data_IF_568477639918
#
_entry.id   IF_568477639918
#
_cell.length_a   1.000
_cell.length_b   1.000
_cell.length_c   1.000
_cell.angle_alpha   90.00
_cell.angle_beta   90.00
_cell.angle_gamma   90.00
#
_symmetry.space_group_name_H-M   'P 1'
#
loop_
_entity.id
_entity.type
_entity.pdbx_description
1 polymer ?
#
# COMPACT_ATOMS: atom_id res chain seq x y z
N UNK A 1 17.08 -82.47 44.97
CA UNK A 1 17.63 -81.80 43.80
C UNK A 1 16.80 -80.27 43.86
N UNK A 2 18.28 -79.46 44.51
CA UNK A 2 18.22 -77.93 44.11
C UNK A 2 17.38 -77.31 44.60
N UNK A 3 17.72 -76.66 46.02
CA UNK A 3 17.26 -74.81 46.17
C UNK A 3 17.42 -73.71 45.18
N UNK A 4 17.35 -72.62 45.27
CA UNK A 4 16.11 -72.14 46.15
C UNK A 4 15.41 -70.17 44.94
N UNK A 5 15.17 -69.48 45.61
CA UNK A 5 14.59 -68.21 45.56
C UNK A 5 13.49 -67.45 45.13
N UNK A 6 12.80 -66.56 45.30
CA UNK A 6 12.66 -65.65 46.61
C UNK A 6 12.54 -64.54 45.71
N UNK A 7 11.96 -63.26 46.63
CA UNK A 7 11.58 -62.11 46.27
C UNK A 7 10.65 -61.06 45.25
N UNK A 8 9.82 -60.49 45.95
CA UNK A 8 9.56 -59.25 46.40
C UNK A 8 10.15 -58.03 45.55
N UNK A 9 9.29 -57.32 45.48
CA UNK A 9 9.64 -55.85 44.82
C UNK A 9 8.71 -54.97 45.57
N UNK A 10 9.34 -53.94 46.28
CA UNK A 10 8.99 -52.98 47.29
C UNK A 10 8.15 -52.20 46.20
N UNK A 11 7.38 -51.22 47.06
CA UNK A 11 6.80 -49.77 47.37
C UNK A 11 7.76 -48.91 46.91
N UNK A 12 7.64 -48.03 46.28
CA UNK A 12 8.20 -46.38 46.69
C UNK A 12 7.67 -45.21 45.18
N UNK A 13 7.17 -44.15 45.01
CA UNK A 13 6.77 -43.08 46.24
C UNK A 13 5.75 -42.13 45.42
N UNK A 14 4.73 -41.83 46.06
CA UNK A 14 4.08 -40.60 45.51
C UNK A 14 4.47 -39.71 45.71
N UNK A 15 4.40 -38.20 44.68
CA UNK A 15 4.54 -36.83 44.77
C UNK A 15 6.13 -36.45 44.66
N UNK A 16 6.32 -35.58 43.25
CA UNK A 16 6.66 -34.42 43.56
C UNK A 16 6.86 -33.94 41.87
N UNK A 17 5.98 -32.76 41.49
CA UNK A 17 6.97 -31.90 40.56
C UNK A 17 5.94 -31.19 39.50
N UNK A 18 5.11 -30.37 39.60
CA UNK A 18 5.27 -28.89 39.45
C UNK A 18 5.21 -28.21 37.82
N UNK A 19 4.12 -27.45 38.34
CA UNK A 19 4.49 -26.48 36.93
C UNK A 19 4.59 -26.92 35.37
N UNK A 20 3.61 -27.02 34.57
CA UNK A 20 3.27 -26.95 33.66
C UNK A 20 2.65 -25.25 33.40
N UNK A 21 3.74 -24.63 33.08
CA UNK A 21 3.67 -23.48 32.64
C UNK A 21 3.65 -23.33 31.17
N UNK A 22 2.37 -22.65 31.40
CA UNK A 22 2.08 -21.95 29.64
C UNK A 22 3.20 -21.70 28.91
N UNK A 23 3.98 -22.29 28.90
CA UNK A 23 4.69 -21.67 27.17
C UNK A 23 3.75 -21.55 26.09
N UNK A 24 2.56 -20.70 26.06
CA UNK A 24 2.40 -20.50 24.48
C UNK A 24 3.89 -20.23 23.81
N UNK A 25 4.30 -21.49 22.98
CA UNK A 25 4.84 -21.32 21.81
C UNK A 25 4.52 -20.16 20.91
N UNK A 26 5.48 -19.14 20.32
CA UNK A 26 5.16 -18.16 18.68
C UNK A 26 4.22 -19.06 18.09
N UNK A 27 2.85 -18.87 18.24
CA UNK A 27 1.86 -19.23 16.88
C UNK A 27 2.31 -19.11 15.95
N UNK A 28 2.18 -20.28 14.85
CA UNK A 28 2.43 -20.00 13.56
C UNK A 28 1.90 -19.19 13.11
N UNK A 29 2.79 -18.56 11.91
CA UNK A 29 1.58 -17.46 11.16
C UNK A 29 0.37 -17.85 10.11
N UNK A 30 -0.44 -16.91 10.71
CA UNK A 30 -1.96 -17.06 10.43
C UNK A 30 -2.10 -18.19 9.05
N UNK A 31 -2.55 -18.87 8.85
CA UNK A 31 -2.31 -19.66 7.36
C UNK A 31 -3.23 -19.08 6.44
N UNK A 32 -4.42 -18.89 6.75
CA UNK A 32 -5.73 -17.93 5.61
C UNK A 32 -4.95 -17.45 4.69
N UNK A 33 -5.64 -18.07 4.01
CA UNK A 33 -5.16 -17.87 1.73
C UNK A 33 -5.64 -16.51 2.42
N UNK A 34 -4.21 -15.61 0.98
CA UNK A 34 -5.08 -14.51 0.40
C UNK A 34 -6.09 -14.35 -0.12
N UNK A 35 -7.40 -13.67 0.04
CA UNK A 35 -8.45 -13.27 -0.43
C UNK A 35 -8.81 -13.15 -2.31
N UNK A 36 -9.82 -13.52 -2.28
CA UNK A 36 -9.82 -13.41 -4.16
C UNK A 36 -10.91 -12.77 -4.62
N UNK A 37 -11.02 -10.83 -4.47
CA UNK A 37 -11.91 -10.59 -4.69
C UNK A 37 -12.64 -10.66 -6.02
N UNK A 38 -13.88 -10.38 -5.88
CA UNK A 38 -14.87 -11.20 -7.29
C UNK A 38 -14.25 -9.33 -8.23
N UNK A 39 -14.05 -8.30 -7.98
CA UNK A 39 -13.54 -7.32 -8.31
C UNK A 39 -12.54 -6.25 -7.57
N UNK A 40 -11.76 -5.48 -8.89
CA UNK A 40 -10.90 -5.02 -8.85
C UNK A 40 -11.16 -3.47 -7.78
N UNK A 41 -12.37 -2.87 -8.26
CA UNK A 41 -12.99 -1.89 -7.82
C UNK A 41 -12.36 -1.10 -6.22
N UNK A 42 -11.42 -0.38 -5.86
CA UNK A 42 -10.98 -0.20 -4.73
C UNK A 42 -11.09 1.67 -4.62
N UNK A 43 -10.99 1.84 -3.12
CA UNK A 43 -10.83 3.17 -2.69
C UNK A 43 -9.94 4.07 -1.72
N UNK A 44 -9.67 4.74 -2.16
CA UNK A 44 -8.55 5.37 -0.27
C UNK A 44 -9.62 6.13 0.30
N UNK A 45 -9.62 5.04 1.95
CA UNK A 45 -11.35 5.44 1.92
C UNK A 45 -11.10 6.45 3.38
N UNK A 46 -11.86 7.62 3.23
CA UNK A 46 -12.08 8.93 3.85
C UNK A 46 -13.55 8.48 4.96
N UNK A 47 -14.29 8.02 3.92
CA UNK A 47 -15.85 7.71 4.75
C UNK A 47 -16.54 6.23 4.75
N UNK A 48 -16.08 5.53 5.79
CA UNK A 48 -16.25 4.21 5.60
C UNK A 48 -17.78 3.79 5.04
N UNK A 49 -18.79 4.66 5.16
CA UNK A 49 -20.15 3.84 4.94
C UNK A 49 -20.34 4.38 3.99
N UNK A 50 -19.92 5.41 2.86
CA UNK A 50 -20.04 5.55 1.61
C UNK A 50 -19.39 4.37 0.64
N UNK A 51 -17.92 4.44 1.25
CA UNK A 51 -17.11 3.25 0.98
C UNK A 51 -17.52 1.66 0.49
N UNK A 52 -18.62 1.93 1.59
CA UNK A 52 -19.08 0.28 1.56
C UNK A 52 -20.38 0.17 0.66
N UNK A 53 -21.11 1.62 0.79
CA UNK A 53 -22.32 1.74 -0.27
C UNK A 53 -21.45 1.95 -1.63
N UNK A 54 -20.81 2.06 -2.23
CA UNK A 54 -20.07 2.33 -3.03
C UNK A 54 -20.00 0.53 -3.92
N UNK A 55 -19.36 -0.38 -2.79
CA UNK A 55 -19.42 -1.52 -3.40
C UNK A 55 -18.23 -2.02 -3.14
N UNK A 56 -16.99 -1.42 -2.79
CA UNK A 56 -15.44 -1.27 -3.00
C UNK A 56 -15.13 -2.69 -2.51
N UNK A 57 -14.37 -3.27 -2.99
CA UNK A 57 -13.53 -4.86 -2.86
C UNK A 57 -12.38 -4.65 -2.45
N UNK A 58 -11.45 -3.49 -2.29
CA UNK A 58 -10.56 -2.91 -1.77
C UNK A 58 -10.16 -1.93 -1.18
N UNK A 59 -9.83 -1.44 0.04
CA UNK A 59 -9.79 -0.06 0.74
C UNK A 59 -8.21 0.27 0.50
N UNK A 60 -7.50 1.43 0.79
CA UNK A 60 -6.41 1.52 1.12
C UNK A 60 -6.41 3.18 2.27
N UNK A 61 -5.32 2.55 3.06
CA UNK A 61 -5.30 3.67 4.24
C UNK A 61 -3.86 4.11 4.49
N UNK A 62 -3.76 5.56 5.03
CA UNK A 62 -2.80 5.97 5.48
C UNK A 62 -2.13 5.85 6.34
N UNK A 63 -1.15 5.12 7.01
CA UNK A 63 -0.89 5.16 8.45
C UNK A 63 0.18 5.50 8.63
N UNK A 64 0.49 6.47 9.49
CA UNK A 64 1.72 7.15 10.30
C UNK A 64 2.33 6.67 11.38
N UNK A 65 3.35 6.11 11.04
CA UNK A 65 4.26 5.88 12.02
C UNK A 65 4.51 6.88 13.32
N UNK A 66 4.66 8.26 12.67
CA UNK A 66 4.67 9.12 13.33
C UNK A 66 3.45 9.59 14.78
N UNK A 67 2.43 9.24 14.20
CA UNK A 67 1.45 9.00 15.43
C UNK A 67 1.15 7.57 15.96
N UNK A 68 1.71 6.97 16.17
CA UNK A 68 1.49 5.33 16.57
C UNK A 68 2.34 5.46 17.26
N UNK A 69 3.80 5.59 17.10
CA UNK A 69 5.00 5.52 18.52
C UNK A 69 5.05 6.55 19.80
N UNK A 70 5.32 6.02 20.65
CA UNK A 70 4.82 6.77 21.64
C UNK A 70 6.10 6.54 22.52
N UNK A 71 7.42 7.38 22.36
CA UNK A 71 8.54 6.46 22.65
C UNK A 71 8.05 7.04 24.94
N UNK A 72 7.44 8.43 25.16
CA UNK A 72 7.36 8.63 26.44
C UNK A 72 6.75 7.22 27.24
N UNK A 73 5.98 7.06 26.63
CA UNK A 73 4.18 6.27 27.14
C UNK A 73 3.96 6.03 28.23
N UNK A 74 2.51 6.24 28.87
CA UNK A 74 1.76 5.60 29.89
C UNK A 74 2.38 4.01 29.41
N UNK A 75 2.24 3.70 31.06
CA UNK A 75 2.44 2.15 30.96
C UNK A 75 0.88 1.63 30.69
N UNK A 76 -0.32 2.17 30.19
CA UNK A 76 -1.39 1.36 29.86
C UNK A 76 -1.44 2.04 28.41
N UNK A 77 -0.81 2.64 27.78
CA UNK A 77 -0.82 2.50 26.24
C UNK A 77 -0.36 0.57 26.07
N UNK A 78 -0.94 0.27 24.83
CA UNK A 78 -0.58 -1.13 23.87
C UNK A 78 0.64 -1.17 23.59
N UNK A 79 1.47 -2.10 23.97
CA UNK A 79 3.22 -2.43 23.85
C UNK A 79 3.53 -3.55 23.60
N UNK A 80 4.42 -4.20 22.87
CA UNK A 80 4.94 -5.01 22.47
C UNK A 80 6.52 -5.17 23.40
N UNK A 81 7.08 -6.33 24.01
CA UNK A 81 8.44 -6.28 24.34
C UNK A 81 9.02 -7.26 23.15
N UNK A 82 10.35 -6.98 22.93
CA UNK A 82 11.41 -7.53 22.00
C UNK A 82 12.52 -7.44 22.58
N UNK A 83 13.56 -8.29 22.64
CA UNK A 83 14.96 -8.02 23.01
C UNK A 83 15.02 -7.70 24.22
N UNK A 84 14.09 -7.75 25.35
CA UNK A 84 13.92 -7.04 26.38
C UNK A 84 14.02 -5.77 26.34
N UNK A 85 13.57 -4.88 24.93
CA UNK A 85 12.49 -3.79 25.08
C UNK A 85 11.31 -3.81 24.72
N UNK A 86 10.55 -2.73 25.71
CA UNK A 86 9.17 -2.47 25.42
C UNK A 86 8.77 -1.00 24.78
N UNK A 87 8.68 -1.58 23.73
CA UNK A 87 7.89 -0.47 22.30
C UNK A 87 6.26 0.03 22.79
N UNK A 88 6.11 1.00 22.90
CA UNK A 88 4.69 1.42 23.32
C UNK A 88 3.69 2.20 22.08
N UNK A 89 2.35 2.20 22.28
CA UNK A 89 1.82 2.70 20.68
C UNK A 89 0.80 3.50 21.35
N UNK A 90 0.20 4.72 20.66
CA UNK A 90 -0.84 5.67 20.90
C UNK A 90 -2.09 4.93 20.80
N UNK A 91 -2.62 4.77 21.61
CA UNK A 91 -3.40 4.12 21.89
C UNK A 91 -5.29 4.40 21.58
N UNK A 92 -5.50 5.83 21.08
CA UNK A 92 -6.01 6.78 20.56
C UNK A 92 -6.44 6.59 18.62
N UNK A 93 -4.97 6.56 18.46
CA UNK A 93 -4.80 6.03 17.03
C UNK A 93 -4.90 4.71 16.67
N UNK A 94 -4.51 3.83 17.57
CA UNK A 94 -4.69 2.30 17.34
C UNK A 94 -6.00 2.12 17.03
N UNK A 95 -6.98 2.54 18.19
CA UNK A 95 -8.63 2.49 18.54
C UNK A 95 -9.35 2.70 17.07
N UNK A 96 -8.67 3.87 17.04
CA UNK A 96 -9.55 4.71 15.56
C UNK A 96 -9.19 3.58 14.14
N UNK A 97 -7.81 3.22 14.04
CA UNK A 97 -7.73 2.50 12.58
C UNK A 97 -8.60 1.29 13.05
N UNK A 98 -8.09 0.41 14.15
CA UNK A 98 -9.09 -1.12 14.40
C UNK A 98 -10.42 -0.41 13.74
N UNK A 99 -11.27 0.55 14.35
CA UNK A 99 -12.33 0.39 13.97
C UNK A 99 -12.84 0.82 12.47
N UNK A 100 -11.91 1.28 11.47
CA UNK A 100 -12.11 1.27 9.94
C UNK A 100 -11.54 0.20 9.71
N UNK A 101 -10.68 -0.42 10.11
CA UNK A 101 -9.96 -2.18 9.18
C UNK A 101 -11.02 -2.84 9.99
N UNK A 102 -11.58 -3.24 10.81
CA UNK A 102 -12.44 -3.92 11.48
C UNK A 102 -13.79 -4.28 10.69
N UNK A 103 -14.57 -2.86 10.10
CA UNK A 103 -15.46 -2.34 9.62
C UNK A 103 -15.65 -2.52 8.12
N UNK A 104 -13.82 -2.83 7.42
CA UNK A 104 -14.05 -2.77 6.07
C UNK A 104 -13.76 -4.31 6.27
N UNK A 105 -13.37 -4.88 6.96
CA UNK A 105 -12.04 -6.13 6.70
C UNK A 105 -13.76 -7.19 7.02
N UNK A 106 -14.71 -6.50 7.75
CA UNK A 106 -15.77 -8.12 7.98
C UNK A 106 -16.50 -8.28 6.84
N UNK A 107 -16.40 -7.18 6.20
CA UNK A 107 -17.48 -6.77 5.01
C UNK A 107 -16.79 -7.76 3.71
N UNK A 108 -15.64 -8.32 3.79
CA UNK A 108 -14.45 -9.24 3.40
C UNK A 108 -13.94 -8.30 2.23
N UNK A 109 -13.58 -6.80 2.26
CA UNK A 109 -12.75 -5.62 1.57
C UNK A 109 -11.36 -6.04 2.01
N UNK A 110 -10.92 -5.93 1.44
CA UNK A 110 -8.99 -6.33 0.99
C UNK A 110 -8.98 -5.12 1.88
N UNK A 111 -8.26 -5.06 2.95
CA UNK A 111 -7.21 -3.64 3.30
C UNK A 111 -5.90 -3.68 2.97
N UNK A 112 -5.64 -2.68 2.54
CA UNK A 112 -3.95 -1.98 2.38
C UNK A 112 -4.02 -0.78 3.07
N UNK A 113 -2.44 -0.71 3.66
CA UNK A 113 -1.96 0.10 4.73
C UNK A 113 -0.54 0.44 3.57
N UNK A 114 -0.93 1.86 3.94
CA UNK A 114 0.55 2.96 3.03
C UNK A 114 1.16 3.22 4.61
N UNK A 115 2.10 2.44 4.35
CA UNK A 115 3.02 2.84 5.62
C UNK A 115 3.77 4.36 4.94
N UNK A 116 3.31 5.43 6.13
CA UNK A 116 4.00 6.81 5.90
C UNK A 116 5.03 7.33 7.54
N UNK A 117 5.96 8.21 7.40
CA UNK A 117 6.72 8.84 7.93
C UNK A 117 6.67 10.17 8.22
N UNK A 118 5.53 10.69 8.64
CA UNK A 118 5.59 12.25 8.44
C UNK A 118 6.68 13.02 9.51
N UNK A 119 7.16 14.08 9.26
CA UNK A 119 7.86 14.98 10.44
C UNK A 119 7.17 15.54 11.51
N UNK A 120 7.56 14.89 13.05
CA UNK A 120 6.63 15.47 13.84
C UNK A 120 7.46 16.36 14.43
N UNK A 121 6.69 16.99 14.48
CA UNK A 121 7.58 18.24 15.80
C UNK A 121 8.02 17.78 16.98
N UNK A 122 8.05 16.36 17.80
CA UNK A 122 8.28 16.04 18.74
C UNK A 122 9.72 15.72 18.24
N UNK A 123 11.05 16.12 19.17
CA UNK A 123 12.29 15.44 18.74
C UNK A 123 12.49 14.03 19.23
N UNK A 124 12.21 13.55 20.42
CA UNK A 124 12.07 11.81 20.18
C UNK A 124 11.70 11.01 18.98
N UNK A 125 10.08 11.54 18.13
CA UNK A 125 10.03 11.05 16.93
C UNK A 125 10.85 11.05 15.88
N UNK A 126 11.56 11.95 15.76
CA UNK A 126 12.34 12.90 15.07
C UNK A 126 13.84 12.10 14.76
N UNK A 127 14.37 11.95 15.45
CA UNK A 127 15.39 11.15 16.23
C UNK A 127 15.41 9.56 16.22
N UNK A 128 14.14 9.17 16.35
CA UNK A 128 13.99 7.56 16.36
C UNK A 128 13.34 7.12 14.84
N UNK A 129 12.61 7.84 14.25
CA UNK A 129 11.84 7.56 13.14
C UNK A 129 11.94 7.78 11.91
N UNK A 130 12.48 9.11 11.67
CA UNK A 130 13.37 9.84 10.62
C UNK A 130 14.51 9.74 10.21
N UNK A 131 14.55 8.81 9.04
CA UNK A 131 15.92 8.45 8.33
C UNK A 131 17.27 9.32 8.66
N UNK A 132 18.13 8.82 9.34
CA UNK A 132 19.62 9.92 9.56
C UNK A 132 19.76 10.71 8.00
N UNK A 133 19.28 11.04 7.05
CA UNK A 133 19.98 11.21 6.07
C UNK A 133 18.82 12.26 5.57
N UNK A 134 17.23 11.94 6.34
CA UNK A 134 16.71 13.52 6.44
C UNK A 134 16.90 14.59 6.07
N UNK A 135 16.17 15.28 5.04
CA UNK A 135 16.45 16.72 4.69
C UNK A 135 15.18 17.20 4.82
N UNK A 136 15.01 18.25 6.37
CA UNK A 136 14.12 19.34 5.89
C UNK A 136 13.86 20.33 5.31
N UNK A 137 14.27 19.93 4.29
CA UNK A 137 13.79 20.86 2.96
C UNK A 137 12.94 20.17 1.96
N UNK A 138 12.59 19.10 2.50
CA UNK A 138 11.97 18.27 1.55
C UNK A 138 10.47 18.89 1.54
N UNK A 139 9.56 19.27 0.39
CA UNK A 139 8.29 19.82 0.24
C UNK A 139 7.21 19.20 1.56
N UNK A 140 7.08 17.35 0.98
CA UNK A 140 5.48 17.21 1.82
C UNK A 140 6.09 16.28 3.38
N UNK A 141 7.42 16.47 3.67
CA UNK A 141 7.52 16.34 5.43
C UNK A 141 7.73 14.88 5.40
N UNK A 142 7.40 13.84 4.54
CA UNK A 142 7.44 12.82 4.57
C UNK A 142 9.14 12.27 4.02
N UNK A 143 9.85 11.32 5.37
CA UNK A 143 10.80 10.67 5.51
C UNK A 143 10.92 9.55 4.94
N UNK A 144 12.12 8.95 4.60
CA UNK A 144 11.95 7.58 4.72
C UNK A 144 12.04 6.68 5.88
N UNK A 145 11.95 5.49 6.26
CA UNK A 145 12.02 5.38 7.53
C UNK A 145 13.40 4.90 8.03
N UNK A 146 13.75 5.67 9.16
CA UNK A 146 15.11 5.38 9.70
C UNK A 146 15.11 2.99 10.31
N UNK A 147 15.69 2.28 9.23
CA UNK A 147 16.16 1.16 9.52
C UNK A 147 17.89 1.30 9.84
N UNK A 148 18.70 2.32 9.86
CA UNK A 148 20.25 2.78 9.68
C UNK A 148 20.45 2.37 11.59
N UNK A 149 19.70 3.39 12.26
CA UNK A 149 20.58 3.38 13.74
C UNK A 149 19.85 2.41 14.20
N UNK A 150 20.56 1.81 15.55
CA UNK A 150 20.13 0.44 16.41
C UNK A 150 18.49 1.07 16.59
N UNK A 151 18.30 2.36 17.57
CA UNK A 151 17.09 2.17 18.01
C UNK A 151 16.10 2.76 17.28
N UNK A 152 16.18 3.34 16.32
CA UNK A 152 15.01 3.57 14.97
C UNK A 152 14.61 1.89 14.37
N UNK A 153 15.88 1.40 14.23
CA UNK A 153 15.47 -0.21 13.55
C UNK A 153 14.57 -1.01 14.75
N UNK A 154 14.77 -1.14 15.59
CA UNK A 154 14.02 -1.63 17.14
C UNK A 154 12.59 -1.00 17.24
N UNK A 155 12.56 0.21 17.03
CA UNK A 155 11.18 0.48 17.02
C UNK A 155 10.51 0.16 15.43
N UNK A 156 11.31 0.46 14.26
CA UNK A 156 10.39 0.61 12.88
C UNK A 156 9.52 -1.45 13.24
N UNK A 157 11.10 -2.19 13.71
CA UNK A 157 10.28 -3.94 13.43
C UNK A 157 10.01 -3.81 14.40
N UNK A 158 9.53 -3.26 16.08
CA UNK A 158 8.21 -3.45 17.04
C UNK A 158 7.32 -3.01 16.60
N UNK A 159 7.09 -2.02 15.28
CA UNK A 159 5.95 -1.18 15.28
C UNK A 159 5.21 -2.35 14.03
N UNK A 160 6.13 -2.49 13.08
CA UNK A 160 5.66 -3.09 11.97
C UNK A 160 5.18 -4.78 12.90
N UNK A 161 6.24 -5.60 13.81
CA UNK A 161 5.46 -6.29 14.33
C UNK A 161 3.96 -6.89 15.01
N UNK A 162 4.04 -5.58 15.67
CA UNK A 162 2.68 -5.13 16.81
C UNK A 162 1.63 -5.20 16.04
N UNK A 163 1.73 -4.50 14.46
CA UNK A 163 0.72 -4.24 13.89
C UNK A 163 0.47 -5.26 13.15
N UNK A 164 1.59 -6.00 12.32
CA UNK A 164 0.87 -7.60 11.69
C UNK A 164 0.37 -8.51 12.93
N UNK A 165 0.96 -8.42 14.15
CA UNK A 165 0.33 -9.48 15.07
C UNK A 165 -1.54 -8.71 15.05
N UNK A 166 -1.52 -7.51 15.89
CA UNK A 166 -2.63 -7.16 15.85
C UNK A 166 -3.66 -7.35 14.89
N UNK A 167 -3.47 -7.20 13.32
CA UNK A 167 -4.38 -7.08 12.57
C UNK A 167 -4.21 -8.78 11.57
N UNK A 168 -3.55 -9.90 12.18
CA UNK A 168 -3.73 -10.89 11.51
C UNK A 168 -4.02 -11.99 12.27
N UNK A 169 -4.57 -11.74 13.53
CA UNK A 169 -5.21 -12.29 15.08
C UNK A 169 -5.89 -13.49 14.27
N UNK A 170 -5.93 -14.84 14.35
CA UNK A 170 -7.00 -15.49 14.15
C UNK A 170 -8.04 -15.56 14.61
N UNK A 171 -8.66 -14.85 15.53
CA UNK A 171 -10.20 -14.29 16.26
C UNK A 171 -10.42 -12.93 15.83
N UNK A 172 -9.26 -12.20 14.77
CA UNK A 172 -10.07 -11.43 14.45
C UNK A 172 -10.33 -9.87 15.01
N UNK A 173 -10.44 -10.10 16.20
CA UNK A 173 -10.63 -8.96 17.20
C UNK A 173 -10.39 -7.70 16.73
N UNK A 174 -9.63 -7.16 15.90
CA UNK A 174 -8.81 -5.96 15.50
C UNK A 174 -9.41 -5.55 13.66
N UNK A 175 -9.74 -6.81 12.93
CA UNK A 175 -10.04 -6.80 11.40
C UNK A 175 -8.77 -7.51 11.04
N UNK A 176 -9.04 -7.35 9.87
CA UNK A 176 -7.69 -8.05 8.63
C UNK A 176 -6.74 -7.11 8.23
N UNK A 177 -5.53 -7.13 7.89
CA UNK A 177 -4.84 -6.01 6.97
C UNK A 177 -4.00 -7.36 6.14
N UNK A 178 -3.97 -6.94 5.00
CA UNK A 178 -3.53 -8.02 3.68
C UNK A 178 -2.90 -7.53 3.02
N UNK A 179 -2.47 -6.07 2.85
CA UNK A 179 -1.45 -5.62 1.83
C UNK A 179 -0.73 -4.47 2.64
N UNK A 180 1.02 -4.54 2.48
CA UNK A 180 1.43 -3.52 3.31
C UNK A 180 2.47 -2.87 2.47
N UNK A 181 1.82 -1.51 1.69
CA UNK A 181 2.90 -0.48 1.19
C UNK A 181 3.75 -0.29 1.70
N UNK A 182 5.35 -0.15 1.28
CA UNK A 182 5.86 0.44 2.42
C UNK A 182 6.73 2.09 1.85
N UNK A 183 6.50 2.74 2.56
CA UNK A 183 6.69 4.48 2.20
C UNK A 183 5.75 4.96 0.51
N UNK A 184 5.84 5.81 0.35
CA UNK A 184 5.07 6.39 -1.04
C UNK A 184 5.87 7.29 -2.21
N UNK A 185 5.45 6.53 -3.53
CA UNK A 185 6.03 7.03 -4.98
C UNK A 185 7.64 7.30 -4.82
N UNK A 186 8.15 5.91 -4.04
CA UNK A 186 9.43 6.31 -4.03
C UNK A 186 10.63 6.47 -4.60
N UNK A 187 10.01 6.35 -6.13
CA UNK A 187 11.07 6.93 -7.22
C UNK A 187 11.22 8.53 -7.18
N UNK A 188 10.36 9.10 -6.24
CA UNK A 188 9.92 10.62 -6.42
C UNK A 188 10.51 10.87 -4.65
N UNK A 189 11.30 9.92 -4.20
CA UNK A 189 11.98 9.66 -2.97
C UNK A 189 11.84 11.17 -2.09
N UNK A 190 12.50 12.32 -2.65
CA UNK A 190 12.79 13.73 -2.34
C UNK A 190 11.23 14.28 -1.70
N UNK A 191 10.21 13.83 -2.36
CA UNK A 191 9.09 14.53 -2.34
C UNK A 191 8.11 13.53 -1.38
N UNK A 192 8.44 11.81 -1.26
CA UNK A 192 7.36 11.43 -0.90
C UNK A 192 8.24 10.06 0.15
N UNK A 193 9.39 10.28 0.57
CA UNK A 193 10.12 8.57 0.73
C UNK A 193 11.70 9.46 1.11
N UNK A 194 11.81 11.13 2.21
CA UNK A 194 12.91 11.89 2.03
C UNK A 194 14.23 11.15 2.72
N UNK A 195 15.31 10.41 1.64
CA UNK A 195 16.40 10.01 2.20
C UNK A 195 17.44 10.55 1.74
N UNK A 196 17.81 12.19 1.94
CA UNK A 196 18.56 13.26 1.31
C UNK A 196 18.93 13.15 -0.36
N UNK A 197 20.26 13.08 -0.68
CA UNK A 197 20.54 13.75 -2.18
C UNK A 197 21.23 11.70 -2.14
N UNK A 198 20.79 11.30 -2.81
CA UNK A 198 20.78 10.17 -2.88
C UNK A 198 20.92 9.45 -4.43
N UNK A 199 22.10 8.34 -4.78
CA UNK A 199 21.67 7.71 -6.40
C UNK A 199 20.50 6.58 -6.31
N UNK A 200 20.00 5.99 -7.27
CA UNK A 200 18.89 5.23 -7.55
C UNK A 200 19.35 3.61 -6.43
N UNK A 201 20.97 3.30 -7.03
CA UNK A 201 21.49 2.18 -6.59
C UNK A 201 21.37 2.24 -5.23
N UNK A 202 21.80 3.47 -4.22
CA UNK A 202 22.21 3.94 -2.82
C UNK A 202 20.62 3.54 -2.31
N UNK A 203 19.83 4.21 -3.01
CA UNK A 203 18.35 4.55 -2.41
C UNK A 203 17.87 2.61 -2.67
N UNK A 204 17.74 2.07 -3.60
CA UNK A 204 17.59 0.65 -3.80
C UNK A 204 17.88 -0.12 -3.09
N UNK A 205 18.92 -0.19 -1.92
CA UNK A 205 20.13 -0.99 -1.07
C UNK A 205 19.09 -0.93 0.08
N UNK A 206 19.26 0.49 0.58
CA UNK A 206 18.31 1.38 1.93
C UNK A 206 16.70 1.31 1.92
N UNK A 207 16.11 0.94 0.85
CA UNK A 207 14.52 0.67 0.65
C UNK A 207 14.74 -0.60 0.62
N UNK A 208 14.98 -1.64 0.17
CA UNK A 208 14.87 -3.10 0.12
C UNK A 208 15.02 -3.46 1.52
N UNK A 209 16.24 -2.87 2.07
CA UNK A 209 16.28 -3.18 3.76
C UNK A 209 15.00 -3.22 4.46
N UNK A 210 14.57 -1.91 4.11
CA UNK A 210 13.20 -1.47 5.11
C UNK A 210 12.02 -2.24 4.90
N UNK A 211 12.17 -2.87 3.01
CA UNK A 211 11.21 -3.56 2.71
C UNK A 211 11.26 -5.07 3.33
N UNK A 212 11.94 -5.38 3.47
CA UNK A 212 12.64 -6.67 4.01
C UNK A 212 12.26 -7.40 5.17
N UNK A 213 12.50 -6.26 6.13
CA UNK A 213 12.09 -6.03 7.58
C UNK A 213 10.66 -5.91 7.81
N UNK A 214 10.00 -5.10 6.64
CA UNK A 214 8.61 -5.58 6.97
C UNK A 214 7.83 -7.07 6.56
N UNK A 215 8.71 -7.34 5.63
CA UNK A 215 8.72 -8.54 4.94
C UNK A 215 8.39 -10.00 6.08
N UNK A 216 9.40 -10.09 6.73
CA UNK A 216 9.95 -10.64 7.55
C UNK A 216 9.02 -10.40 8.96
N UNK A 217 8.52 -9.33 9.20
CA UNK A 217 8.22 -9.10 10.39
C UNK A 217 6.26 -9.28 10.21
N UNK A 218 5.93 -8.98 9.03
CA UNK A 218 4.47 -9.63 8.63
C UNK A 218 4.09 -11.08 8.44
N UNK A 219 5.40 -11.66 7.54
CA UNK A 219 5.87 -13.19 7.76
C UNK A 219 5.30 -13.82 8.39
N UNK A 220 5.67 -13.72 9.88
CA UNK A 220 5.80 -14.07 11.39
C UNK A 220 4.40 -14.18 11.90
N UNK A 221 3.60 -13.47 11.27
CA UNK A 221 2.11 -13.15 12.07
C UNK A 221 1.04 -13.52 10.68
N UNK A 222 1.37 -13.30 9.16
CA UNK A 222 0.43 -14.28 7.92
C UNK A 222 1.38 -14.51 7.07
N UNK A 223 1.26 -15.75 6.36
CA UNK A 223 1.14 -17.02 5.94
C UNK A 223 1.11 -16.46 4.21
N UNK A 224 0.59 -15.22 4.27
CA UNK A 224 -0.06 -14.76 2.70
C UNK A 224 -0.38 -12.96 2.80
N UNK A 225 0.05 -12.29 3.80
CA UNK A 225 0.30 -11.03 3.64
C UNK A 225 1.56 -10.46 2.69
N UNK A 226 1.22 -9.87 2.16
CA UNK A 226 1.66 -9.11 0.94
C UNK A 226 2.63 -7.57 1.48
N UNK A 227 3.39 -7.44 0.61
CA UNK A 227 4.55 -6.49 1.04
C UNK A 227 4.50 -5.95 -0.43
N UNK A 228 4.14 -4.38 -0.79
CA UNK A 228 4.25 -3.89 -1.66
C UNK A 228 5.18 -2.58 -1.67
N UNK A 229 5.95 -2.37 -3.22
CA UNK A 229 6.86 -1.29 -2.94
C UNK A 229 6.08 -0.28 -3.61
N UNK A 230 6.35 1.08 -3.52
CA UNK A 230 5.70 2.29 -4.10
C UNK A 230 6.06 3.26 -4.84
N UNK A 231 5.47 3.17 -5.99
CA UNK A 231 6.36 4.00 -6.90
C UNK A 231 5.31 4.81 -8.06
N UNK A 232 5.79 5.66 -8.52
CA UNK A 232 4.52 6.82 -9.53
C UNK A 232 4.94 6.81 -10.89
N UNK A 233 4.44 6.84 -11.25
CA UNK A 233 4.47 6.60 -13.50
C UNK A 233 5.36 7.24 -14.22
N UNK A 234 6.66 7.80 -13.72
CA UNK A 234 7.73 8.03 -14.38
C UNK A 234 8.33 6.62 -14.33
N UNK A 235 8.81 6.31 -15.92
CA UNK A 235 9.12 4.90 -16.07
C UNK A 235 10.79 4.99 -16.12
N UNK A 236 10.75 5.76 -17.70
CA UNK A 236 12.27 6.00 -18.31
C UNK A 236 12.84 7.19 -18.52
N UNK A 237 12.31 8.26 -17.83
CA UNK A 237 12.34 9.64 -17.35
C UNK A 237 12.14 9.38 -15.74
N UNK A 238 12.37 10.40 -15.40
CA UNK A 238 12.44 11.14 -13.24
C UNK A 238 11.44 11.89 -13.34
N UNK A 239 11.01 12.23 -12.32
CA UNK A 239 10.50 13.17 -12.20
C UNK A 239 10.55 14.68 -12.18
N UNK A 240 10.30 15.46 -13.14
CA UNK A 240 10.94 16.51 -13.76
C UNK A 240 10.67 17.85 -12.19
N UNK A 241 9.73 17.47 -11.31
CA UNK A 241 9.98 18.40 -10.29
C UNK A 241 11.10 18.43 -9.47
N UNK A 242 12.10 17.51 -9.34
CA UNK A 242 12.98 17.17 -8.70
C UNK A 242 14.59 17.05 -10.03
N UNK A 243 15.77 17.30 -9.03
CA UNK A 243 17.17 17.37 -9.73
C UNK A 243 17.91 16.00 -9.61
N UNK A 244 18.98 15.70 -10.22
CA UNK A 244 20.12 14.53 -9.75
C UNK A 244 19.90 14.25 -7.97
N UNK A 245 19.62 12.92 -7.84
CA UNK A 245 20.09 13.02 -6.73
C UNK A 245 18.52 13.04 -5.52
N UNK A 246 17.54 13.05 -6.47
CA UNK A 246 16.24 13.56 -5.41
C UNK A 246 15.06 12.88 -6.29
N UNK A 247 15.12 12.94 -7.40
CA UNK A 247 13.85 11.68 -7.88
C UNK A 247 15.29 10.73 -9.10
N UNK A 248 14.11 9.60 -9.61
CA UNK A 248 14.81 8.33 -10.77
C UNK A 248 13.94 7.95 -11.29
N UNK A 249 13.95 7.42 -13.11
CA UNK A 249 13.22 6.24 -13.53
C UNK A 249 12.56 5.71 -12.58
N UNK A 250 11.40 4.82 -12.70
CA UNK A 250 11.04 3.91 -11.93
C UNK A 250 11.20 2.04 -12.66
N UNK A 251 11.79 2.44 -13.85
CA UNK A 251 12.38 1.00 -14.03
C UNK A 251 13.86 1.00 -13.62
N UNK A 252 14.66 1.22 -13.64
CA UNK A 252 15.99 1.35 -13.45
C UNK A 252 16.06 1.07 -12.01
N UNK A 253 15.20 1.93 -11.58
CA UNK A 253 14.74 1.44 -9.92
C UNK A 253 14.65 0.55 -9.13
N UNK A 254 13.28 -0.60 -9.86
CA UNK A 254 13.16 -1.52 -9.77
C UNK A 254 14.17 -3.04 -9.87
N UNK A 255 15.14 -2.43 -10.78
CA UNK A 255 15.99 -3.09 -11.59
C UNK A 255 17.24 -3.47 -10.12
N UNK A 256 17.39 -1.92 -9.83
CA UNK A 256 18.58 -1.67 -8.99
C UNK A 256 17.83 -2.71 -7.25
N UNK A 257 16.74 -2.53 -6.88
CA UNK A 257 15.69 -3.09 -5.93
C UNK A 257 15.50 -4.69 -5.98
N UNK A 258 15.11 -5.16 -7.33
CA UNK A 258 15.33 -6.62 -7.39
C UNK A 258 16.86 -7.60 -7.41
N UNK A 259 17.71 -6.54 -8.04
CA UNK A 259 19.01 -7.07 -7.64
C UNK A 259 19.76 -6.89 -6.60
N UNK A 260 19.25 -6.27 -5.38
CA UNK A 260 19.73 -6.14 -3.99
C UNK A 260 18.60 -7.11 -3.03
N UNK A 261 17.61 -7.88 -3.87
CA UNK A 261 16.49 -8.44 -3.23
C UNK A 261 17.16 -9.95 -3.25
N UNK A 262 17.36 -10.13 -4.48
CA UNK A 262 18.09 -11.24 -4.92
C UNK A 262 19.71 -11.77 -4.09
N UNK A 263 20.46 -10.52 -4.52
CA UNK A 263 21.81 -10.39 -3.49
C UNK A 263 21.44 -11.09 -1.96
N UNK A 264 20.29 -10.51 -1.21
CA UNK A 264 20.20 -10.98 0.13
C UNK A 264 19.13 -12.21 0.16
N UNK A 265 18.93 -12.81 -0.90
CA UNK A 265 18.00 -13.99 -0.60
C UNK A 265 16.70 -13.57 -1.04
N UNK A 266 15.87 -13.51 -2.35
CA UNK A 266 14.46 -13.30 -2.68
C UNK A 266 13.46 -12.96 -1.91
N UNK A 267 12.81 -12.74 -1.94
CA UNK A 267 11.19 -12.84 -1.83
C UNK A 267 10.19 -12.65 -2.12
N UNK A 268 9.06 -12.71 -1.52
CA UNK A 268 7.41 -12.68 -2.45
C UNK A 268 6.96 -11.20 -2.29
N UNK A 269 8.28 -9.97 -2.91
CA UNK A 269 7.41 -8.71 -2.73
C UNK A 269 6.67 -8.56 -4.18
N UNK A 270 5.84 -6.99 -4.32
CA UNK A 270 4.63 -6.89 -5.06
C UNK A 270 4.98 -5.22 -5.51
N UNK A 271 3.95 -4.87 -6.33
CA UNK A 271 4.59 -3.27 -6.91
C UNK A 271 2.68 -2.62 -6.66
N UNK A 272 3.00 -1.64 -5.81
CA UNK A 272 1.95 -0.38 -5.75
C UNK A 272 2.19 0.62 -6.98
N UNK A 273 1.80 0.79 -7.66
CA UNK A 273 2.04 1.58 -8.73
C UNK A 273 1.25 2.87 -9.09
N UNK A 274 1.40 4.00 -9.03
CA UNK A 274 0.29 5.47 -9.28
C UNK A 274 0.68 5.71 -10.59
N UNK A 275 -0.25 4.94 -11.80
CA UNK A 275 -0.68 5.82 -12.99
C UNK A 275 -1.71 7.12 -13.40
N UNK A 276 -0.99 7.67 -12.60
CA UNK A 276 -1.81 9.21 -13.07
C UNK A 276 -1.60 9.51 -14.56
N UNK A 277 -2.57 10.07 -15.20
CA UNK A 277 -2.43 10.90 -16.53
C UNK A 277 -1.10 11.52 -16.36
N UNK A 278 -0.40 11.85 -17.37
CA UNK A 278 0.78 12.14 -17.83
C UNK A 278 0.45 13.90 -17.38
N UNK A 279 -0.23 15.06 -17.34
CA UNK A 279 -0.56 16.13 -16.74
C UNK A 279 -1.88 15.45 -16.10
N UNK A 280 -1.39 16.10 -14.77
CA UNK A 280 -2.65 15.54 -13.44
C UNK A 280 -3.51 16.97 -13.48
N UNK A 281 -3.51 17.48 -14.47
CA UNK A 281 -4.68 18.89 -14.48
C UNK A 281 -5.83 18.23 -15.79
N UNK A 282 -5.12 17.10 -16.85
CA UNK A 282 -6.05 16.79 -17.40
C UNK A 282 -6.07 15.22 -17.15
N UNK A 283 -7.29 14.71 -17.29
CA UNK A 283 -7.76 13.73 -17.00
C UNK A 283 -7.66 12.62 -18.45
N UNK A 284 -7.71 13.26 -19.56
CA UNK A 284 -7.68 11.90 -20.85
C UNK A 284 -6.74 11.67 -20.73
N UNK A 285 -6.41 10.45 -19.92
CA UNK A 285 -4.87 9.50 -19.91
C UNK A 285 -4.43 9.10 -21.68
N UNK A 286 -5.77 8.17 -21.92
CA UNK A 286 -6.15 8.18 -23.50
C UNK A 286 -5.09 8.85 -24.84
N UNK A 287 -5.26 10.00 -24.05
CA UNK A 287 -3.97 11.08 -24.94
C UNK A 287 -2.41 11.26 -24.69
N UNK A 288 -2.41 10.83 -23.32
CA UNK A 288 -0.79 11.01 -23.27
C UNK A 288 0.40 10.24 -24.31
N UNK A 289 0.73 11.27 -24.25
CA UNK A 289 1.66 11.13 -25.13
C UNK A 289 3.10 10.28 -24.80
N UNK A 290 3.10 10.54 -23.86
CA UNK A 290 4.35 9.96 -23.31
C UNK A 290 4.19 8.47 -22.57
N UNK A 291 3.23 8.40 -22.74
CA UNK A 291 2.51 6.07 -22.65
C UNK A 291 2.77 5.88 -23.95
N UNK A 292 3.91 5.60 -24.27
CA UNK A 292 4.21 4.68 -25.37
C UNK A 292 4.68 3.06 -25.06
N UNK A 293 3.63 2.02 -26.25
CA UNK A 293 3.49 0.44 -26.10
C UNK A 293 4.19 -0.28 -25.72
N UNK A 294 6.15 0.28 -25.84
CA UNK A 294 7.12 -0.56 -25.42
C UNK A 294 7.84 0.23 -23.85
N UNK A 295 7.48 -1.25 -22.69
CA UNK A 295 8.05 -0.76 -21.55
C UNK A 295 9.60 -0.41 -21.22
N UNK A 296 10.75 -0.83 -22.69
CA UNK A 296 12.01 -0.29 -22.60
C UNK A 296 12.17 1.21 -22.84
N UNK A 297 11.14 1.70 -23.79
CA UNK A 297 11.29 2.92 -24.05
C UNK A 297 10.21 4.49 -23.75
N UNK A 298 9.31 3.85 -22.91
CA UNK A 298 7.99 4.25 -22.66
C UNK A 298 8.36 5.80 -21.64
N UNK A 299 8.42 6.72 -22.18
CA UNK A 299 8.30 7.47 -20.82
C UNK A 299 8.04 7.05 -19.27
N UNK A 300 6.48 7.16 -19.69
CA UNK A 300 5.49 7.31 -18.71
C UNK A 300 4.99 5.30 -18.32
N UNK A 301 4.49 5.05 -17.49
CA UNK A 301 3.51 4.30 -17.12
C UNK A 301 2.36 5.07 -16.86
N UNK A 302 0.97 5.52 -18.11
CA UNK A 302 -0.09 5.75 -17.55
C UNK A 302 -1.53 4.64 -17.55
N UNK A 303 -2.64 5.09 -17.28
CA UNK A 303 -3.90 3.67 -17.99
C UNK A 303 -3.85 3.84 -19.23
N UNK A 304 -3.30 4.66 -20.22
CA UNK A 304 -2.65 3.94 -21.77
C UNK A 304 -2.33 2.96 -22.30
N UNK A 305 -1.08 2.83 -21.55
CA UNK A 305 -0.65 1.64 -21.60
C UNK A 305 0.05 0.82 -20.50
N UNK A 306 -0.99 0.41 -19.62
CA UNK A 306 -0.83 -0.10 -18.06
C UNK A 306 -0.48 -1.22 -18.32
N UNK A 307 -0.97 -2.23 -19.34
CA UNK A 307 -0.44 -3.56 -19.90
C UNK A 307 1.09 -3.51 -19.86
N UNK A 308 2.16 -2.51 -20.13
CA UNK A 308 3.68 -2.70 -19.95
C UNK A 308 4.46 -2.97 -18.43
N UNK A 309 3.34 -2.50 -17.51
CA UNK A 309 4.06 -3.43 -15.88
C UNK A 309 3.97 -4.47 -15.99
N UNK A 310 2.97 -5.42 -16.68
CA UNK A 310 2.74 -7.09 -16.60
C UNK A 310 4.08 -7.58 -17.63
N UNK A 311 4.35 -6.92 -18.96
CA UNK A 311 5.12 -7.17 -19.56
C UNK A 311 6.65 -6.75 -18.97
N UNK A 312 7.17 -6.42 -18.27
CA UNK A 312 8.33 -5.85 -17.83
C UNK A 312 8.25 -6.74 -16.39
N UNK A 313 7.43 -6.89 -15.26
CA UNK A 313 7.24 -7.88 -14.23
C UNK A 313 7.21 -9.05 -14.29
N UNK A 314 7.01 -9.66 -16.60
CA UNK A 314 7.07 -11.19 -16.56
C UNK A 314 8.64 -11.49 -16.95
N UNK A 315 9.64 -10.56 -16.51
CA UNK A 315 10.70 -10.93 -16.87
C UNK A 315 11.70 -12.29 -16.04
N UNK A 316 12.20 -13.07 -16.19
CA UNK A 316 12.78 -13.98 -15.44
C UNK A 316 13.42 -13.65 -13.76
N UNK A 317 13.73 -12.07 -13.94
CA UNK A 317 14.97 -11.43 -13.08
C UNK A 317 14.17 -10.68 -12.19
N UNK A 318 12.80 -10.32 -12.23
CA UNK A 318 12.03 -9.68 -11.70
C UNK A 318 10.77 -10.76 -11.23
N UNK A 319 10.50 -11.91 -11.58
CA UNK A 319 9.87 -13.42 -11.06
C UNK A 319 10.02 -13.89 -9.41
N UNK A 320 9.32 -14.29 -8.87
CA UNK A 320 9.59 -14.85 -7.61
C UNK A 320 8.83 -16.30 -7.87
N UNK A 321 10.15 -17.53 -7.67
CA UNK A 321 10.21 -18.43 -8.11
C UNK A 321 8.95 -19.05 -9.24
N UNK A 322 9.65 -18.42 -10.10
CA UNK A 322 8.71 -18.71 -11.78
C UNK A 322 7.54 -18.13 -11.74
N UNK A 323 7.09 -17.48 -10.69
CA UNK A 323 5.42 -16.51 -11.20
C UNK A 323 6.05 -14.96 -10.63
N UNK A 324 4.98 -14.02 -11.54
CA UNK A 324 5.48 -12.90 -11.79
C UNK A 324 4.36 -12.19 -10.62
N UNK A 325 5.59 -11.32 -10.44
CA UNK A 325 4.80 -10.17 -9.20
C UNK A 325 3.22 -9.77 -9.36
N UNK A 326 2.99 -9.46 -8.10
CA UNK A 326 1.37 -8.82 -8.10
C UNK A 326 1.15 -7.37 -8.48
N UNK A 327 0.37 -6.23 -8.89
CA UNK A 327 0.21 -5.10 -8.79
C UNK A 327 -0.99 -4.62 -8.36
N UNK A 328 -1.21 -3.79 -7.36
CA UNK A 328 -1.95 -3.04 -7.12
C UNK A 328 -1.74 -1.32 -7.47
N UNK A 329 -3.21 -0.91 -7.72
CA UNK A 329 -2.73 0.91 -8.29
C UNK A 329 -3.35 1.13 -7.34
N UNK A 330 -2.43 2.03 -6.17
CA UNK A 330 -2.81 2.30 -4.98
C UNK A 330 -3.35 3.63 -4.55
N UNK A 331 -3.06 4.50 -5.19
CA UNK A 331 -3.34 5.95 -5.35
C UNK A 331 -3.27 6.69 -7.21
N UNK A 332 -4.44 6.89 -7.26
CA UNK A 332 -4.19 7.77 -8.74
C UNK A 332 -5.58 8.42 -9.19
N UNK A 333 -5.98 9.78 -9.43
CA UNK A 333 -7.29 10.49 -10.04
C UNK A 333 -7.46 10.89 -10.89
N UNK A 334 -8.46 11.41 -11.18
CA UNK A 334 -9.02 11.89 -12.66
C UNK A 334 -9.19 13.60 -11.88
N UNK A 335 -8.41 14.66 -12.37
CA UNK A 335 -8.79 15.64 -12.37
C UNK A 335 -10.06 16.14 -13.01
N UNK A 336 -10.79 17.03 -11.89
CA UNK A 336 -12.30 17.90 -12.69
C UNK A 336 -11.66 18.91 -13.67
N UNK A 337 -11.90 19.20 -14.68
CA UNK A 337 -11.18 20.28 -15.48
C UNK A 337 -11.87 21.55 -15.06
N UNK A 338 -11.87 22.84 -15.49
CA UNK A 338 -12.76 23.58 -15.08
C UNK A 338 -13.36 23.70 -16.52
N UNK A 339 -14.95 24.34 -16.35
CA UNK A 339 -15.91 24.59 -17.12
C UNK A 339 -17.35 23.76 -17.20
N UNK A 340 -18.49 23.69 -17.93
CA UNK A 340 -19.12 22.94 -17.61
C UNK A 340 -19.33 21.24 -18.09
N UNK A 341 -18.13 21.18 -18.55
CA UNK A 341 -18.12 20.00 -18.96
C UNK A 341 -17.02 19.08 -18.58
N UNK A 342 -16.61 19.32 -16.93
CA UNK A 342 -15.00 19.11 -16.52
C UNK A 342 -15.58 17.76 -15.48
N UNK A 343 -16.63 17.78 -14.89
CA UNK A 343 -17.38 16.73 -14.78
C UNK A 343 -17.40 15.00 -14.96
N UNK A 344 -18.04 15.32 -16.24
CA UNK A 344 -18.15 14.29 -17.46
C UNK A 344 -16.84 14.01 -18.16
N UNK A 345 -15.97 15.37 -18.12
CA UNK A 345 -14.42 14.70 -18.50
C UNK A 345 -14.10 13.19 -17.44
N UNK A 346 -13.82 14.26 -16.07
CA UNK A 346 -13.68 13.13 -15.20
C UNK A 346 -13.98 11.60 -15.10
N UNK A 347 -15.80 11.91 -15.31
CA UNK A 347 -16.14 10.63 -15.63
C UNK A 347 -15.78 9.34 -16.52
N UNK A 348 -15.59 10.15 -17.97
CA UNK A 348 -15.37 9.67 -18.93
C UNK A 348 -13.72 9.06 -18.84
N UNK A 349 -13.04 9.28 -17.87
CA UNK A 349 -11.27 9.20 -17.77
C UNK A 349 -11.53 7.95 -16.59
N UNK A 350 -12.26 8.06 -15.50
CA UNK A 350 -12.48 6.77 -15.23
C UNK A 350 -12.93 5.07 -15.90
N UNK A 351 -14.13 5.56 -16.29
CA UNK A 351 -14.39 4.81 -17.22
C UNK A 351 -13.43 4.57 -18.50
N UNK A 352 -12.84 5.15 -18.82
CA UNK A 352 -11.54 4.50 -19.62
C UNK A 352 -10.36 3.83 -18.73
N UNK A 353 -10.11 4.44 -17.76
CA UNK A 353 -8.92 3.72 -16.68
C UNK A 353 -9.42 2.36 -16.05
N UNK A 354 -10.82 2.11 -16.05
CA UNK A 354 -11.28 1.18 -15.02
C UNK A 354 -11.66 -0.39 -16.68
N UNK A 355 -11.80 0.24 -17.70
CA UNK A 355 -11.89 -0.69 -18.67
C UNK A 355 -10.57 -0.74 -19.05
N UNK A 356 -9.41 0.03 -19.24
CA UNK A 356 -8.27 -0.98 -19.05
C UNK A 356 -7.63 -1.48 -18.14
N UNK A 357 -7.85 -1.26 -16.82
CA UNK A 357 -7.26 -2.03 -15.85
C UNK A 357 -8.36 -3.53 -15.50
N UNK A 358 -9.63 -3.21 -15.61
CA UNK A 358 -10.68 -4.84 -15.44
C UNK A 358 -9.77 -6.14 -16.58
N UNK A 359 -9.07 -5.44 -17.71
CA UNK A 359 -8.51 -6.38 -19.23
C UNK A 359 -7.13 -7.00 -18.10
N UNK A 360 -6.72 -6.20 -16.64
CA UNK A 360 -5.07 -6.85 -17.00
C UNK A 360 -5.20 -7.47 -15.91
N UNK A 361 -4.61 -9.22 -16.16
CA UNK A 361 -4.54 -9.54 -15.19
C UNK A 361 -3.45 -9.92 -14.03
N UNK A 362 -2.69 -8.97 -14.27
CA UNK A 362 -1.31 -9.11 -13.26
C UNK A 362 -1.64 -8.10 -12.07
N UNK A 363 -2.58 -7.30 -12.57
CA UNK A 363 -3.44 -5.76 -11.38
C UNK A 363 -4.52 -6.54 -10.44
N UNK A 364 -4.69 -6.75 -9.39
CA UNK A 364 -5.30 -6.87 -8.16
C UNK A 364 -6.22 -6.07 -7.71
N UNK A 365 -6.25 -4.83 -7.92
CA UNK A 365 -6.68 -3.59 -7.53
C UNK A 365 -6.52 -2.42 -8.28
N UNK A 366 -8.09 -1.79 -8.63
CA UNK A 366 -8.12 -0.44 -9.15
C UNK A 366 -8.44 0.40 -7.48
N UNK A 367 -7.17 1.30 -6.93
CA UNK A 367 -7.76 1.93 -5.72
C UNK A 367 -7.81 3.59 -6.30
N UNK A 368 -8.56 4.12 -6.38
CA UNK A 368 -9.18 5.32 -6.60
C UNK A 368 -8.78 6.35 -5.47
N UNK A 369 -7.95 7.30 -6.01
CA UNK A 369 -7.82 8.40 -5.46
C UNK A 369 -8.44 9.66 -6.17
N UNK A 370 -9.60 10.49 -5.14
CA UNK A 370 -10.51 10.19 -3.95
C UNK A 370 -10.89 10.49 -3.35
N UNK A 371 -11.61 9.94 -2.19
CA UNK A 371 -13.11 9.94 -2.08
C UNK A 371 -13.93 11.34 -2.10
N UNK A 372 -13.03 12.38 -1.57
CA UNK A 372 -14.24 13.63 -1.56
C UNK A 372 -12.77 14.68 -2.28
N UNK A 373 -12.90 15.75 -2.86
CA UNK A 373 -12.28 17.05 -3.22
C UNK A 373 -11.34 17.43 -2.17
N UNK A 374 -10.44 17.84 -1.93
CA UNK A 374 -9.39 18.61 -0.76
C UNK A 374 -9.08 19.85 -1.36
N UNK A 375 -9.15 20.65 -0.27
CA UNK A 375 -8.49 22.20 -0.80
C UNK A 375 -6.86 22.06 -0.81
N UNK A 376 -6.01 21.01 -0.23
CA UNK A 376 -4.63 21.06 0.09
C UNK A 376 -4.16 20.37 -1.05
N UNK A 377 -4.66 20.00 -1.70
CA UNK A 377 -4.41 19.51 -3.21
C UNK A 377 -3.60 19.52 -4.43
N UNK A 378 -3.05 20.57 -4.04
CA UNK A 378 -2.18 21.82 -5.62
C UNK A 378 -2.84 22.29 -5.96
N UNK A 379 -4.62 22.15 -6.14
CA UNK A 379 -5.56 22.46 -6.87
C UNK A 379 -6.58 21.19 -7.46
N UNK A 380 -5.61 20.35 -7.45
CA UNK A 380 -6.41 18.92 -7.76
C UNK A 380 -7.70 18.76 -7.49
N UNK A 381 -8.59 18.48 -8.04
CA UNK A 381 -9.96 17.96 -7.88
C UNK A 381 -10.58 16.75 -8.34
N UNK A 382 -10.00 15.76 -7.66
CA UNK A 382 -10.26 14.44 -8.26
C UNK A 382 -10.93 13.21 -7.01
N UNK A 383 -12.20 13.94 -6.81
CA UNK A 383 -13.02 13.31 -5.79
C UNK A 383 -13.64 12.64 -6.45
N UNK A 384 -14.54 11.88 -5.84
CA UNK A 384 -16.16 11.50 -6.25
C UNK A 384 -16.77 12.02 -5.76
N UNK A 385 -16.93 13.14 -4.60
CA UNK A 385 -17.77 14.62 -3.99
C UNK A 385 -16.74 15.46 -4.01
N UNK A 386 -17.59 16.49 -4.53
CA UNK A 386 -16.99 17.63 -4.42
C UNK A 386 -16.84 18.33 -2.61
N UNK A 387 -16.07 18.91 -2.09
CA UNK A 387 -16.12 19.42 -0.55
C UNK A 387 -16.55 20.63 -0.38
N UNK A 388 -16.98 20.90 0.62
CA UNK A 388 -17.60 21.94 0.81
C UNK A 388 -16.99 23.16 1.20
N UNK A 389 -17.56 24.18 0.53
CA UNK A 389 -16.15 25.63 0.52
C UNK A 389 -15.84 25.91 1.68
N UNK A 390 -14.92 25.82 1.56
CA UNK A 390 -13.77 26.64 3.16
C UNK A 390 -13.58 25.65 3.74
N UNK A 391 -14.01 24.19 3.97
CA UNK A 391 -13.40 22.63 4.24
C UNK A 391 -12.32 22.26 4.12
N UNK A 392 -11.22 21.55 4.37
CA UNK A 392 -10.38 20.95 3.71
C UNK A 392 -10.92 19.15 2.67
N UNK A 393 -12.08 18.69 3.19
CA UNK A 393 -12.52 17.67 2.68
C UNK A 393 -13.66 16.99 3.13
N UNK A 394 -14.60 17.84 3.40
CA UNK A 394 -16.44 17.52 4.04
C UNK A 394 -17.02 17.77 2.47
N UNK A 395 -17.98 16.26 2.69
CA UNK A 395 -18.60 16.11 1.03
C UNK A 395 -19.71 17.13 1.53
N UNK A 396 -19.66 17.72 -0.08
CA UNK A 396 -20.83 18.08 -0.05
C UNK A 396 -21.69 17.42 -1.55
N UNK A 397 -21.28 17.53 -2.76
CA UNK A 397 -22.07 17.14 -3.97
C UNK A 397 -21.38 15.67 -4.31
N UNK A 398 -22.61 15.30 -4.55
CA UNK A 398 -21.61 13.39 -5.66
C UNK A 398 -21.66 14.44 -6.64
N UNK A 399 -20.29 13.73 -7.36
CA UNK A 399 -19.99 14.09 -8.74
C UNK A 399 -20.54 13.34 -9.84
N UNK A 400 -20.40 13.49 -11.29
CA UNK A 400 -20.77 12.25 -12.15
C UNK A 400 -20.29 10.71 -11.98
N UNK A 401 -18.94 10.96 -11.87
CA UNK A 401 -17.92 9.99 -11.14
C UNK A 401 -18.42 9.22 -10.61
N UNK A 402 -18.96 9.73 -9.44
CA UNK A 402 -19.67 8.62 -8.29
C UNK A 402 -20.66 7.42 -9.18
N UNK A 403 -21.59 7.74 -9.85
CA UNK A 403 -22.41 6.60 -10.57
C UNK A 403 -21.41 6.32 -11.16
N UNK A 404 -20.90 6.06 -12.11
CA UNK A 404 -19.53 5.29 -13.02
C UNK A 404 -19.02 4.50 -12.39
N UNK A 405 -18.32 5.20 -10.93
CA UNK A 405 -17.68 4.11 -9.84
C UNK A 405 -18.23 3.18 -9.59
N UNK A 406 -19.95 3.64 -8.85
CA UNK A 406 -20.43 2.58 -8.25
C UNK A 406 -21.17 1.73 -8.79
N UNK A 407 -21.24 1.74 -10.51
CA UNK A 407 -21.75 0.76 -11.35
C UNK A 407 -20.61 -0.19 -11.87
N UNK A 408 -19.36 0.50 -12.41
CA UNK A 408 -18.32 -0.15 -12.86
C UNK A 408 -17.35 -1.55 -12.91
N UNK A 409 -18.01 -2.34 -12.04
CA UNK A 409 -17.90 -4.22 -11.51
C UNK A 409 -19.75 -4.36 -11.67
N UNK A 410 -20.76 -3.53 -12.02
CA UNK A 410 -21.89 -4.58 -12.03
C UNK A 410 -22.39 -4.56 -13.48
N UNK A 411 -23.33 -5.47 -13.66
CA UNK A 411 -24.07 -5.68 -15.06
C UNK A 411 -24.24 -4.42 -15.82
N UNK A 412 -24.54 -3.02 -15.03
CA UNK A 412 -25.31 -1.66 -15.32
C UNK A 412 -24.18 -1.13 -16.14
N UNK A 413 -22.74 -1.60 -15.76
CA UNK A 413 -21.46 -0.92 -16.49
C UNK A 413 -21.83 -0.69 -17.46
N UNK A 414 -21.87 -1.46 -18.88
CA UNK A 414 -21.80 -0.62 -20.29
C UNK A 414 -22.93 0.01 -20.78
N UNK A 415 -23.78 0.60 -19.86
CA UNK A 415 -25.16 1.26 -20.07
C UNK A 415 -24.71 2.91 -19.35
N UNK A 416 -23.77 2.66 -17.84
CA UNK A 416 -23.41 3.81 -17.15
C UNK A 416 -22.54 4.81 -17.83
N UNK A 417 -21.58 3.02 -18.83
CA UNK A 417 -20.23 4.17 -19.66
C UNK A 417 -20.59 4.60 -21.10
N UNK A 418 -21.71 4.96 -21.38
CA UNK A 418 -21.91 4.81 -22.62
C UNK A 418 -21.26 5.91 -23.43
N UNK A 419 -21.78 7.26 -22.47
CA UNK A 419 -21.64 8.82 -22.65
C UNK A 419 -20.21 8.32 -23.09
N UNK A 420 -19.26 7.88 -22.44
CA UNK A 420 -17.66 8.00 -22.43
C UNK A 420 -17.19 7.87 -24.08
N UNK A 421 -17.62 6.77 -24.44
CA UNK A 421 -17.54 6.32 -25.86
C UNK A 421 -17.23 7.56 -27.15
N UNK A 422 -18.34 8.68 -27.15
CA UNK A 422 -17.91 9.77 -28.18
C UNK A 422 -16.82 10.60 -27.58
N UNK A 423 -16.71 10.86 -26.39
CA UNK A 423 -15.66 11.74 -25.47
C UNK A 423 -14.28 11.10 -25.69
N UNK A 424 -13.85 9.90 -25.52
CA UNK A 424 -13.18 8.66 -26.00
C UNK A 424 -12.85 7.94 -27.81
N UNK A 425 -13.44 8.48 -28.66
CA UNK A 425 -13.45 8.69 -29.83
C UNK A 425 -13.48 7.80 -30.69
N UNK A 426 -14.16 6.32 -29.94
CA UNK A 426 -14.89 5.23 -30.25
C UNK A 426 -15.55 4.75 -30.09
N UNK A 427 -16.48 3.63 -30.83
CA UNK A 427 -17.86 3.27 -31.14
C UNK A 427 -18.11 2.24 -30.25
N UNK A 428 -17.31 1.50 -29.42
CA UNK A 428 -17.57 0.61 -28.24
C UNK A 428 -16.20 -0.18 -27.85
N UNK A 429 -16.30 -0.19 -26.38
CA UNK A 429 -14.70 -0.95 -25.58
C UNK A 429 -13.98 -1.77 -26.20
N UNK A 430 -14.41 -2.75 -27.61
CA UNK A 430 -13.58 -3.40 -28.26
C UNK A 430 -12.60 -2.83 -28.86
N UNK A 431 -12.70 -1.93 -29.08
CA UNK A 431 -11.86 -0.34 -30.08
C UNK A 431 -10.99 0.02 -28.88
N UNK A 432 -9.58 0.45 -29.77
CA UNK A 432 -9.17 1.42 -28.91
C UNK A 432 -8.94 2.16 -29.09
N UNK A 433 -8.88 3.08 -28.19
CA UNK A 433 -8.96 5.25 -28.20
C UNK A 433 -8.56 5.54 -29.26
N UNK A 434 -9.11 6.38 -30.15
CA UNK A 434 -8.74 7.48 -31.12
C UNK A 434 -8.18 8.80 -29.99
N UNK A 435 -6.47 8.39 -30.67
CA UNK A 435 -6.28 9.67 -30.56
C UNK A 435 -6.60 11.17 -31.49
N UNK A 436 -7.55 12.05 -31.39
CA UNK A 436 -8.08 12.97 -32.34
C UNK A 436 -7.88 14.61 -31.85
#
# INVERSE_FOLDING_TARGET
>A
MTTPHGRWISVWGFLVGVCTLCLRLAGDANPEPYPQPTSKKGLQVQMVDDAIALGIRHAALNFNLGQLVDPRGDTNNPAITREGRTHRFQRGYLEAMDQQIRTLSERGIVVSLILLNYESTDPDLRRILLHPAYNTQCPNHLSAFNTITPEGRAWYEASIQFLAERWNRPDGRYGRVWNWIVGNEVNSHWFWSNLGLTSSEAFATDYERTVRLTHQAVRRHSAHGRVFLSLEHHWNIAYPGGREGQVFPGRPFLEHFSKAARSGGDYDWHLAFHPYPEDLFNPRSWRDASAQPDWKTTPRITFRNIAALGKFLGQPELQFQGRTRRVILSEQGFHTPEGPEGEILQAAAYCYAWHQVAGEPGIDAFILHRHVDHAQEGGLRLGLWTHTPGSVATPERRKPIYEVFRRADTPERDAAFAFALPLLGIESWNQRARAR
#
